data_IF_255536462990
#
_entry.id   IF_255536462990
#
_cell.length_a   1.000
_cell.length_b   1.000
_cell.length_c   1.000
_cell.angle_alpha   90.00
_cell.angle_beta   90.00
_cell.angle_gamma   90.00
#
_symmetry.space_group_name_H-M   'P 1'
#
loop_
_entity.id
_entity.type
_entity.pdbx_description
1 polymer ?
#
# COMPACT_ATOMS: atom_id res chain seq x y z
N UNK A 1 -49.38 -33.61 -9.43
CA UNK A 1 -48.52 -33.56 -10.02
C UNK A 1 -49.43 -33.37 -11.38
N UNK A 2 -48.64 -32.68 -12.35
CA UNK A 2 -48.72 -32.74 -14.01
C UNK A 2 -50.17 -31.59 -14.57
N UNK A 3 -50.07 -30.84 -15.34
CA UNK A 3 -49.59 -30.43 -16.53
C UNK A 3 -50.57 -29.11 -16.91
N UNK A 4 -49.49 -28.41 -17.29
CA UNK A 4 -49.54 -27.66 -19.04
C UNK A 4 -50.93 -26.89 -19.16
N UNK A 5 -51.26 -25.64 -19.14
CA UNK A 5 -51.83 -24.84 -20.69
C UNK A 5 -51.39 -23.72 -21.06
N UNK A 6 -51.28 -23.19 -22.47
CA UNK A 6 -51.84 -23.64 -23.50
C UNK A 6 -51.28 -22.71 -24.46
N UNK A 7 -50.65 -22.67 -25.60
CA UNK A 7 -49.87 -21.68 -26.64
C UNK A 7 -51.09 -20.68 -27.00
N UNK A 8 -51.08 -19.66 -27.33
CA UNK A 8 -51.39 -18.80 -27.85
C UNK A 8 -50.54 -17.59 -29.01
N UNK A 9 -50.69 -18.12 -30.21
CA UNK A 9 -49.42 -17.55 -31.05
C UNK A 9 -50.78 -16.02 -31.77
N UNK A 10 -49.90 -14.84 -31.66
CA UNK A 10 -50.10 -13.75 -32.95
C UNK A 10 -48.50 -13.36 -32.87
N UNK A 11 -48.40 -13.38 -34.33
CA UNK A 11 -49.30 -12.52 -35.22
C UNK A 11 -47.91 -11.66 -36.11
N UNK A 12 -47.45 -11.72 -36.99
CA UNK A 12 -46.63 -11.26 -37.62
C UNK A 12 -47.14 -10.00 -38.39
N UNK A 13 -46.46 -8.44 -38.40
CA UNK A 13 -45.93 -7.54 -39.05
C UNK A 13 -46.25 -6.58 -39.26
N UNK A 14 -43.99 -5.91 -39.20
CA UNK A 14 -43.97 -5.20 -39.93
C UNK A 14 -44.52 -3.27 -39.50
N UNK A 15 -43.25 -2.76 -39.33
CA UNK A 15 -43.17 -1.47 -39.13
C UNK A 15 -41.73 -1.15 -39.67
N UNK A 16 -41.63 -0.25 -41.00
CA UNK A 16 -40.69 0.57 -40.82
C UNK A 16 -39.17 0.66 -40.41
N UNK A 17 -38.24 0.15 -41.84
CA UNK A 17 -36.52 1.01 -41.36
C UNK A 17 -36.78 2.25 -41.83
N UNK A 18 -35.68 3.89 -40.93
CA UNK A 18 -35.29 4.60 -41.58
C UNK A 18 -35.91 5.91 -41.11
N UNK A 19 -35.77 6.48 -40.54
CA UNK A 19 -34.15 7.33 -41.03
C UNK A 19 -33.88 8.31 -39.64
N UNK A 20 -32.65 8.68 -39.62
CA UNK A 20 -32.12 9.44 -38.57
C UNK A 20 -32.47 10.79 -38.17
N UNK A 21 -32.33 10.98 -37.02
CA UNK A 21 -31.55 12.49 -36.45
C UNK A 21 -31.33 12.24 -35.29
N UNK A 22 -29.96 12.33 -34.92
CA UNK A 22 -29.46 13.05 -34.03
C UNK A 22 -29.72 13.35 -32.47
N UNK A 23 -29.34 12.98 -31.00
CA UNK A 23 -28.82 14.47 -30.65
C UNK A 23 -28.87 13.79 -28.80
N UNK A 24 -28.99 12.71 -28.43
CA UNK A 24 -28.51 12.58 -27.15
C UNK A 24 -28.25 13.38 -25.92
N UNK A 25 -28.75 13.85 -24.92
CA UNK A 25 -28.23 14.72 -23.75
C UNK A 25 -27.49 13.33 -22.76
N UNK A 26 -26.14 13.16 -23.22
CA UNK A 26 -25.10 12.89 -22.69
C UNK A 26 -24.57 13.29 -21.25
N UNK A 27 -25.32 12.46 -20.11
CA UNK A 27 -24.90 12.53 -19.25
C UNK A 27 -23.28 13.16 -18.77
N UNK A 28 -23.56 13.73 -17.50
CA UNK A 28 -22.60 14.16 -16.09
C UNK A 28 -21.36 13.22 -16.42
N UNK A 29 -20.49 13.52 -16.68
CA UNK A 29 -18.90 12.39 -16.30
C UNK A 29 -17.78 13.20 -15.93
N UNK A 30 -17.58 13.19 -14.54
CA UNK A 30 -16.14 13.29 -13.75
C UNK A 30 -15.15 14.38 -14.36
N UNK A 31 -15.23 15.24 -13.23
CA UNK A 31 -13.79 16.60 -12.88
C UNK A 31 -12.85 15.60 -13.28
N UNK A 32 -11.85 16.08 -14.57
CA UNK A 32 -10.76 14.92 -14.86
C UNK A 32 -9.94 15.62 -13.17
N UNK A 33 -9.19 14.36 -12.45
CA UNK A 33 -8.52 14.60 -11.41
C UNK A 33 -7.25 14.22 -12.29
N UNK A 34 -6.56 15.95 -12.08
CA UNK A 34 -5.18 15.66 -12.68
C UNK A 34 -4.37 14.55 -11.43
N UNK A 35 -3.95 13.35 -12.40
CA UNK A 35 -3.23 12.54 -11.44
C UNK A 35 -1.94 13.49 -11.27
N UNK A 36 -1.03 13.98 -9.75
CA UNK A 36 -0.40 14.14 -9.69
C UNK A 36 1.03 13.31 -10.52
N UNK A 37 1.44 13.48 -11.16
CA UNK A 37 2.59 12.85 -12.10
C UNK A 37 3.65 12.38 -10.61
N UNK A 38 3.68 11.31 -10.62
CA UNK A 38 4.55 10.53 -9.61
C UNK A 38 5.88 10.70 -10.35
N UNK A 39 6.44 11.96 -9.46
CA UNK A 39 8.03 12.15 -9.66
C UNK A 39 8.82 11.07 -9.65
N UNK A 40 9.75 10.57 -10.90
CA UNK A 40 10.67 9.59 -11.13
C UNK A 40 11.45 9.92 -10.00
N UNK A 41 11.35 8.21 -8.93
CA UNK A 41 12.24 8.44 -7.87
C UNK A 41 13.74 8.55 -8.22
N UNK A 42 14.58 10.03 -7.72
CA UNK A 42 15.81 10.58 -7.61
C UNK A 42 16.12 9.05 -7.30
N UNK A 43 17.38 8.78 -7.95
CA UNK A 43 18.73 7.95 -8.09
C UNK A 43 19.17 8.39 -6.83
N UNK A 44 18.50 7.89 -5.45
CA UNK A 44 19.87 8.55 -4.25
C UNK A 44 20.84 7.83 -4.37
N UNK A 45 21.90 7.87 -3.96
CA UNK A 45 22.99 6.97 -4.33
C UNK A 45 23.06 6.06 -3.50
N UNK A 46 23.44 4.84 -3.42
CA UNK A 46 23.40 3.50 -3.14
C UNK A 46 23.48 3.65 -1.05
N UNK A 47 22.76 4.08 -0.52
CA UNK A 47 22.27 4.60 1.32
C UNK A 47 22.79 2.88 1.82
N UNK A 48 23.72 2.89 2.42
CA UNK A 48 24.55 2.01 3.01
C UNK A 48 23.12 0.85 4.00
N UNK A 49 22.61 1.35 4.37
CA UNK A 49 20.67 1.08 5.06
C UNK A 49 20.00 1.56 4.62
N UNK A 50 18.93 0.29 4.27
CA UNK A 50 17.60 0.76 4.33
C UNK A 50 16.85 1.75 4.75
N UNK A 51 15.48 2.26 3.74
CA UNK A 51 14.70 3.12 5.08
C UNK A 51 13.68 2.57 5.83
N UNK A 52 13.71 1.10 5.86
CA UNK A 52 13.42 0.06 6.96
C UNK A 52 14.10 0.16 8.27
N UNK A 53 15.19 0.03 8.19
CA UNK A 53 16.36 0.00 9.26
C UNK A 53 16.38 1.42 9.49
N UNK A 54 16.09 1.85 9.11
CA UNK A 54 16.26 3.83 9.45
C UNK A 54 15.48 3.82 10.49
N UNK A 55 14.28 3.34 9.80
CA UNK A 55 12.60 3.71 10.67
C UNK A 55 12.75 2.81 11.63
N UNK A 56 13.09 1.58 11.96
CA UNK A 56 13.71 1.05 13.28
C UNK A 56 14.28 1.88 14.18
N UNK A 57 15.75 2.46 13.60
CA UNK A 57 16.28 2.89 14.42
C UNK A 57 15.49 4.15 15.15
N UNK A 58 15.29 4.86 14.40
CA UNK A 58 14.14 5.75 14.65
C UNK A 58 13.12 5.90 15.69
N UNK A 59 12.21 4.75 15.77
CA UNK A 59 11.41 4.45 16.80
C UNK A 59 11.74 3.89 18.02
N UNK A 60 13.07 3.24 18.14
CA UNK A 60 13.62 3.17 19.14
C UNK A 60 14.43 3.97 19.94
N UNK A 61 15.15 5.15 19.42
CA UNK A 61 15.55 6.35 20.01
C UNK A 61 14.49 6.72 20.48
N UNK A 62 13.32 7.02 20.01
CA UNK A 62 11.82 7.49 20.33
C UNK A 62 11.77 6.80 21.95
N UNK A 63 11.35 6.09 21.59
CA UNK A 63 11.09 4.60 22.96
C UNK A 63 11.80 4.81 23.90
N UNK A 64 13.37 4.80 23.68
CA UNK A 64 14.30 5.31 24.93
C UNK A 64 14.13 6.54 25.08
N UNK A 65 13.75 7.27 24.52
CA UNK A 65 14.14 9.01 24.96
C UNK A 65 12.69 9.19 25.77
N UNK A 66 11.42 8.70 25.73
CA UNK A 66 10.57 8.40 26.94
C UNK A 66 10.73 7.22 27.63
N UNK A 67 11.81 6.66 27.71
CA UNK A 67 12.34 6.14 29.45
C UNK A 67 11.23 4.46 29.12
N UNK A 68 10.57 3.97 27.67
CA UNK A 68 10.18 2.97 27.59
C UNK A 68 10.38 1.52 27.03
N UNK A 69 12.07 1.78 26.25
CA UNK A 69 12.42 0.81 25.81
C UNK A 69 13.17 0.27 26.80
N UNK A 70 13.03 -1.27 26.45
CA UNK A 70 13.72 -2.44 27.81
C UNK A 70 14.75 -3.23 26.89
N UNK A 71 15.86 -3.59 27.54
CA UNK A 71 16.42 -4.77 27.02
C UNK A 71 16.28 -5.90 27.26
N UNK A 72 16.34 -6.93 25.95
CA UNK A 72 15.83 -8.43 26.48
C UNK A 72 15.85 -9.30 27.55
N UNK A 73 17.10 -9.84 27.67
CA UNK A 73 17.24 -11.14 28.68
C UNK A 73 17.19 -10.13 30.04
N UNK A 74 17.48 -9.13 30.32
CA UNK A 74 17.61 -8.67 31.66
C UNK A 74 16.29 -7.58 32.00
N UNK A 75 15.25 -6.98 30.70
CA UNK A 75 14.27 -5.95 31.29
C UNK A 75 14.55 -4.91 31.83
N UNK A 76 16.17 -4.89 31.63
CA UNK A 76 16.31 -3.27 32.27
C UNK A 76 16.00 -2.50 31.06
N UNK A 77 15.55 -1.22 31.71
CA UNK A 77 15.79 0.09 30.79
C UNK A 77 16.81 0.19 30.22
N UNK A 78 16.66 0.83 28.66
CA UNK A 78 18.03 1.36 27.95
C UNK A 78 18.62 2.72 28.50
N UNK A 79 19.22 2.94 28.82
CA UNK A 79 20.13 4.52 29.08
C UNK A 79 20.94 5.02 28.15
N UNK A 80 21.12 4.31 27.33
CA UNK A 80 22.48 4.53 25.67
C UNK A 80 21.75 4.53 24.90
N UNK A 81 22.02 5.75 24.01
CA UNK A 81 21.66 6.04 22.31
C UNK A 81 22.53 4.95 22.04
N UNK A 82 23.43 4.86 21.94
CA UNK A 82 24.54 3.38 21.15
C UNK A 82 22.98 1.73 21.42
N UNK A 83 22.83 1.21 22.61
CA UNK A 83 22.38 0.47 22.92
C UNK A 83 20.81 0.59 22.33
N UNK A 84 19.78 1.81 21.96
CA UNK A 84 18.94 2.01 21.12
C UNK A 84 19.56 1.49 20.01
N UNK A 85 20.39 2.08 18.98
CA UNK A 85 20.85 2.06 18.04
C UNK A 85 21.16 0.57 17.68
N UNK A 86 21.74 -0.35 18.58
CA UNK A 86 21.88 -1.83 18.57
C UNK A 86 20.75 -2.54 18.42
N UNK A 87 19.77 -2.31 18.91
CA UNK A 87 18.66 -3.23 18.87
C UNK A 87 17.72 -2.49 18.04
N UNK A 88 17.84 -1.37 17.57
CA UNK A 88 17.20 -1.37 16.18
C UNK A 88 17.41 -1.84 14.89
N UNK A 89 18.77 -1.94 14.85
CA UNK A 89 19.15 -2.96 13.61
C UNK A 89 19.28 -4.23 13.84
N UNK A 90 19.11 -4.59 15.05
CA UNK A 90 19.06 -6.08 15.12
C UNK A 90 17.69 -6.61 15.11
N UNK A 91 16.72 -5.76 14.97
CA UNK A 91 15.34 -6.01 15.16
C UNK A 91 15.35 -5.53 13.26
N UNK A 92 15.98 -4.66 12.70
CA UNK A 92 16.09 -4.56 11.10
C UNK A 92 16.48 -5.81 10.52
N UNK A 93 17.84 -6.04 10.86
CA UNK A 93 18.08 -7.49 10.45
C UNK A 93 16.85 -8.55 10.98
N UNK A 94 16.47 -8.71 12.18
CA UNK A 94 15.33 -9.72 11.55
C UNK A 94 13.95 -9.91 10.93
N UNK A 95 13.70 -8.59 10.66
CA UNK A 95 13.00 -8.15 9.71
C UNK A 95 13.21 -8.11 8.38
N UNK A 96 14.95 -8.76 7.77
CA UNK A 96 15.07 -8.65 6.61
C UNK A 96 15.41 -7.32 6.00
N UNK A 97 15.10 -6.59 6.46
CA UNK A 97 16.12 -4.88 6.10
C UNK A 97 17.41 -4.80 5.32
N UNK A 98 17.80 -4.56 4.46
CA UNK A 98 19.22 -4.01 4.40
C UNK A 98 20.15 -3.39 5.73
N UNK A 99 20.97 -4.16 6.01
CA UNK A 99 22.27 -4.01 7.45
C UNK A 99 23.35 -4.02 6.66
N UNK A 100 24.29 -3.49 6.52
CA UNK A 100 25.59 -4.21 6.93
C UNK A 100 25.88 -5.11 7.67
N UNK A 101 27.21 -5.79 7.09
CA UNK A 101 26.94 -7.22 7.72
C UNK A 101 28.04 -6.79 8.68
N UNK A 102 28.20 -7.61 9.76
CA UNK A 102 28.93 -7.27 10.95
C UNK A 102 30.49 -7.17 10.55
N UNK A 103 31.52 -6.72 10.71
CA UNK A 103 33.16 -7.02 10.12
C UNK A 103 33.24 -8.09 11.79
N UNK A 104 33.86 -9.20 11.35
CA UNK A 104 34.53 -10.01 12.18
C UNK A 104 35.51 -9.33 12.53
N UNK A 105 35.56 -9.27 14.14
CA UNK A 105 37.00 -8.50 14.67
C UNK A 105 37.94 -9.38 14.60
#
# INVERSE_FOLDING_TARGET
MKKAAGKKTAGKKTAAKKSAVKKSPARKSAAKKTARRKTAAKKSGTRKYSAGASKSVEREIKAMKKGQLKSGRSGKKVTSRKQAIAIGLSEARKRGARVPALRSR
#
